data_IF_635768949512
#
_entry.id   IF_635768949512
#
_cell.length_a   1.000
_cell.length_b   1.000
_cell.length_c   1.000
_cell.angle_alpha   90.00
_cell.angle_beta   90.00
_cell.angle_gamma   90.00
#
_symmetry.space_group_name_H-M   'P 1'
#
loop_
_entity.id
_entity.type
_entity.pdbx_description
1 polymer ?
#
# COMPACT_ATOMS: atom_id res chain seq x y z
N UNK A 1 20.88 14.44 -8.78
CA UNK A 1 19.58 14.51 -9.73
C UNK A 1 18.54 14.13 -8.21
N UNK A 2 18.15 15.26 -7.74
CA UNK A 2 16.94 15.51 -6.59
C UNK A 2 15.17 14.75 -7.54
N UNK A 3 15.65 13.51 -7.16
CA UNK A 3 14.44 12.91 -7.53
C UNK A 3 13.13 12.75 -6.61
N UNK A 4 12.77 14.27 -6.87
CA UNK A 4 11.79 14.45 -5.71
C UNK A 4 10.35 13.77 -5.88
N UNK A 5 10.35 12.49 -5.70
CA UNK A 5 9.33 12.08 -5.41
C UNK A 5 8.82 12.18 -4.00
N UNK A 6 7.44 12.44 -3.88
CA UNK A 6 6.61 12.63 -2.19
C UNK A 6 7.04 11.60 -1.27
N UNK A 7 7.55 11.61 -0.13
CA UNK A 7 7.49 10.71 0.91
C UNK A 7 6.70 10.73 1.75
N UNK A 8 6.02 9.39 2.29
CA UNK A 8 5.34 9.70 3.28
C UNK A 8 6.13 9.29 4.05
N UNK A 9 5.77 9.72 5.37
CA UNK A 9 6.43 9.44 7.17
C UNK A 9 5.14 8.78 7.84
N UNK A 10 5.68 7.62 8.32
CA UNK A 10 4.43 7.04 9.11
C UNK A 10 5.08 6.61 10.29
N UNK A 11 4.57 6.92 11.91
CA UNK A 11 5.61 7.35 12.37
C UNK A 11 6.12 5.64 13.13
N UNK A 12 5.44 4.72 13.19
CA UNK A 12 5.63 3.43 13.43
C UNK A 12 6.33 2.66 12.30
N UNK A 13 6.53 3.13 10.83
CA UNK A 13 7.03 1.92 9.76
C UNK A 13 7.78 2.83 9.26
N UNK A 14 8.02 3.87 9.04
CA UNK A 14 9.40 5.14 8.35
C UNK A 14 8.82 5.45 7.62
N UNK A 15 9.54 5.55 6.18
CA UNK A 15 9.55 6.59 5.30
C UNK A 15 9.06 5.51 4.32
N UNK A 16 8.23 5.90 3.21
CA UNK A 16 7.40 5.07 1.80
C UNK A 16 7.77 6.53 0.66
N UNK A 17 7.93 5.81 -0.14
CA UNK A 17 7.76 6.77 -1.42
C UNK A 17 6.22 7.21 -1.88
N UNK A 18 5.44 7.59 -2.05
CA UNK A 18 4.19 7.87 -3.00
C UNK A 18 4.40 7.99 -4.11
N UNK A 19 3.47 6.54 -5.04
CA UNK A 19 3.21 6.98 -5.88
C UNK A 19 2.09 7.42 -6.71
N UNK A 20 1.07 7.63 -6.24
CA UNK A 20 0.09 8.57 -6.58
C UNK A 20 -0.90 8.96 -5.49
N UNK A 21 -1.48 10.02 -5.49
CA UNK A 21 -2.84 10.51 -4.76
C UNK A 21 -3.58 10.04 -5.61
N UNK A 22 -5.50 9.93 -4.97
CA UNK A 22 -6.41 9.99 -5.71
C UNK A 22 -6.79 10.99 -4.96
N UNK A 23 -7.43 12.04 -4.75
CA UNK A 23 -7.72 13.09 -3.88
C UNK A 23 -9.52 13.68 -3.93
N UNK A 24 -10.34 12.64 -5.20
CA UNK A 24 -11.70 12.15 -5.37
C UNK A 24 -12.00 10.99 -4.90
N UNK A 25 -10.88 9.90 -4.60
CA UNK A 25 -11.36 8.81 -3.59
C UNK A 25 -10.91 8.76 -2.53
N UNK A 26 -10.28 9.50 -2.10
CA UNK A 26 -9.47 9.50 -0.89
C UNK A 26 -8.02 8.39 -0.92
N UNK A 27 -7.85 8.37 -1.50
CA UNK A 27 -6.81 7.06 -1.48
C UNK A 27 -5.06 7.46 -1.97
N UNK A 28 -4.40 7.01 -1.22
CA UNK A 28 -2.94 7.01 -1.49
C UNK A 28 -2.18 5.67 -1.61
N UNK A 29 -1.37 5.66 -2.65
CA UNK A 29 -0.82 4.49 -2.79
C UNK A 29 0.49 4.74 -2.49
N UNK A 30 1.19 4.20 -2.03
CA UNK A 30 2.62 4.05 -1.22
C UNK A 30 3.54 2.79 -1.52
N UNK A 31 4.96 2.91 -1.68
CA UNK A 31 5.96 1.86 -2.62
C UNK A 31 6.70 2.31 -1.52
N UNK A 32 7.79 0.93 -1.18
CA UNK A 32 9.01 0.80 -0.98
C UNK A 32 10.19 1.45 -1.73
N UNK A 33 11.02 2.44 -0.79
CA UNK A 33 11.87 3.00 -1.45
C UNK A 33 12.86 2.53 -1.88
N UNK A 34 13.08 1.33 -0.93
CA UNK A 34 13.63 0.21 -1.38
C UNK A 34 13.78 -0.98 -2.10
N UNK A 35 12.03 -0.66 -2.99
CA UNK A 35 11.81 -2.14 -4.17
C UNK A 35 11.72 -2.97 -3.24
N UNK A 36 10.98 -3.48 -2.08
CA UNK A 36 10.81 -4.38 -1.30
C UNK A 36 9.88 -4.75 -0.07
N UNK A 37 9.07 -4.09 -0.90
CA UNK A 37 7.48 -3.87 0.39
C UNK A 37 7.43 -4.85 1.25
N UNK A 38 7.25 -6.17 0.51
CA UNK A 38 7.31 -7.15 1.37
C UNK A 38 8.12 -7.59 3.11
N UNK A 39 9.50 -6.93 2.33
CA UNK A 39 10.45 -6.39 3.77
C UNK A 39 10.11 -5.50 5.32
N UNK A 40 9.18 -4.81 4.38
CA UNK A 40 8.24 -3.81 5.68
C UNK A 40 7.47 -4.18 6.38
N UNK A 41 6.89 -5.28 5.29
CA UNK A 41 5.64 -6.02 6.18
C UNK A 41 6.18 -7.16 7.36
N UNK A 42 7.03 -7.66 7.31
CA UNK A 42 7.91 -8.58 8.33
C UNK A 42 8.28 -7.80 9.07
N UNK A 43 8.48 -6.43 8.96
CA UNK A 43 9.36 -5.00 9.79
C UNK A 43 8.48 -4.60 11.15
N UNK A 44 7.24 -4.63 10.99
CA UNK A 44 6.17 -4.38 11.56
C UNK A 44 5.05 -2.89 11.04
N UNK A 45 5.13 -3.27 10.16
CA UNK A 45 4.48 -2.03 9.45
C UNK A 45 2.64 -2.14 10.30
N UNK A 46 2.53 -0.94 10.51
CA UNK A 46 1.37 -0.10 11.35
C UNK A 46 1.11 1.47 10.84
N UNK A 47 -0.14 1.73 11.43
CA UNK A 47 -0.63 2.60 10.89
C UNK A 47 -1.20 4.06 11.85
N UNK A 48 -1.07 2.76 13.12
CA UNK A 48 -1.46 3.64 14.28
C UNK A 48 -0.84 5.43 14.14
N UNK A 49 -1.85 6.27 14.87
CA UNK A 49 -1.18 7.31 15.20
C UNK A 49 -1.31 8.03 14.06
N UNK A 50 -1.83 7.40 12.62
CA UNK A 50 -2.28 8.28 11.44
C UNK A 50 -3.48 8.49 11.28
N UNK A 51 -3.49 9.55 10.00
CA UNK A 51 -5.18 9.48 9.78
C UNK A 51 -5.35 8.19 8.56
N UNK A 52 -4.58 7.33 8.06
CA UNK A 52 -4.54 6.61 7.12
C UNK A 52 -5.13 5.41 7.67
N UNK A 53 -6.05 4.69 7.43
CA UNK A 53 -7.03 3.50 6.97
C UNK A 53 -6.84 2.32 6.14
N UNK A 54 -7.34 1.44 6.14
CA UNK A 54 -7.84 0.60 4.57
C UNK A 54 -9.14 -0.62 5.36
N UNK A 55 -9.75 -0.52 4.05
CA UNK A 55 -10.89 -1.85 4.00
C UNK A 55 -10.43 -2.76 3.66
N UNK A 56 -8.99 -2.96 3.41
CA UNK A 56 -8.26 -3.83 2.34
C UNK A 56 -7.31 -4.72 3.53
N UNK A 57 -7.33 -5.47 4.58
CA UNK A 57 -6.87 -6.20 5.06
C UNK A 57 -6.64 -7.83 4.48
N UNK A 58 -5.01 -8.48 4.31
CA UNK A 58 -5.07 -9.35 3.91
C UNK A 58 -3.81 -10.20 4.38
N UNK A 59 -3.99 -11.49 5.33
CA UNK A 59 -2.92 -11.77 5.67
C UNK A 59 -2.07 -12.96 5.30
N UNK A 60 -1.00 -12.84 4.40
CA UNK A 60 -0.16 -13.25 3.71
C UNK A 60 0.77 -14.15 4.92
N UNK A 61 1.42 -15.38 4.44
CA UNK A 61 2.04 -15.96 5.59
C UNK A 61 3.44 -16.56 4.36
N UNK A 62 4.71 -15.80 5.19
CA UNK A 62 5.94 -15.66 4.33
C UNK A 62 6.60 -17.34 4.63
N UNK A 63 7.30 -17.88 3.46
CA UNK A 63 7.79 -19.13 4.16
C UNK A 63 9.23 -18.91 3.61
N UNK A 64 10.49 -19.24 3.97
CA UNK A 64 12.28 -19.74 3.77
C UNK A 64 11.99 -21.22 3.26
N UNK A 65 12.27 -21.71 2.04
CA UNK A 65 12.58 -22.92 1.51
C UNK A 65 13.95 -22.96 0.83
N UNK A 66 14.80 -23.97 0.61
CA UNK A 66 15.86 -24.46 -0.19
C UNK A 66 15.66 -23.94 -1.25
N UNK A 67 16.73 -23.68 -2.24
CA UNK A 67 16.30 -23.27 -3.40
C UNK A 67 15.69 -24.65 -4.38
N UNK A 68 14.43 -23.85 -4.90
CA UNK A 68 13.60 -25.22 -5.52
C UNK A 68 13.16 -24.00 -6.35
N UNK A 69 12.72 -24.83 -7.86
CA UNK A 69 11.35 -23.92 -8.59
C UNK A 69 10.26 -24.21 -7.66
N UNK A 70 9.52 -23.50 -6.68
CA UNK A 70 8.94 -23.75 -6.60
C UNK A 70 7.49 -23.20 -7.19
N UNK A 71 6.94 -23.41 -8.56
CA UNK A 71 6.04 -23.39 -9.21
C UNK A 71 4.85 -24.17 -8.70
N UNK A 72 4.31 -24.01 -7.53
CA UNK A 72 3.27 -24.29 -7.01
C UNK A 72 2.16 -23.40 -6.84
N UNK A 73 1.04 -23.87 -7.05
CA UNK A 73 0.18 -23.15 -7.35
C UNK A 73 -0.38 -22.79 -5.71
N UNK A 74 -0.47 -21.05 -6.18
CA UNK A 74 -1.07 -20.15 -4.59
C UNK A 74 0.63 -20.08 -4.21
N UNK A 75 1.72 -20.40 -4.25
CA UNK A 75 2.99 -19.58 -3.94
C UNK A 75 2.97 -18.75 -5.11
N UNK A 76 4.03 -17.73 -4.50
CA UNK A 76 4.52 -16.35 -5.10
C UNK A 76 6.14 -16.58 -4.55
N UNK A 77 7.31 -16.58 -5.75
CA UNK A 77 8.32 -16.19 -5.06
C UNK A 77 8.74 -14.13 -4.81
N UNK A 78 9.32 -14.22 -3.71
CA UNK A 78 9.72 -12.67 -3.26
C UNK A 78 11.34 -12.24 -3.98
N UNK A 79 11.84 -12.44 -4.57
CA UNK A 79 12.57 -11.98 -5.22
C UNK A 79 13.87 -11.12 -4.20
N UNK A 80 13.12 -9.81 -3.80
CA UNK A 80 14.12 -9.13 -2.88
C UNK A 80 14.49 -9.61 -1.66
N UNK A 81 13.59 -10.48 -1.05
CA UNK A 81 13.95 -11.60 0.26
C UNK A 81 14.48 -12.75 0.17
N UNK A 82 14.64 -13.19 -1.22
CA UNK A 82 15.75 -14.30 -1.75
C UNK A 82 16.83 -14.52 -2.14
N UNK A 83 17.54 -15.43 -2.45
CA UNK A 83 18.99 -15.33 -2.45
C UNK A 83 19.58 -16.61 -3.27
N UNK A 84 20.57 -17.29 -3.39
CA UNK A 84 20.98 -18.29 -4.10
C UNK A 84 20.85 -19.12 -3.75
N UNK A 85 20.53 -19.36 -2.47
CA UNK A 85 20.83 -20.42 -1.49
C UNK A 85 19.20 -20.83 -0.71
N UNK A 86 18.33 -19.75 -0.94
CA UNK A 86 16.99 -19.73 -0.47
C UNK A 86 16.07 -18.74 -1.15
N UNK A 87 14.84 -19.08 -1.13
CA UNK A 87 13.90 -18.94 -2.08
C UNK A 87 13.14 -18.59 -0.47
N UNK A 88 12.43 -17.29 -0.46
CA UNK A 88 11.22 -16.62 0.43
C UNK A 88 9.85 -16.54 -0.68
N UNK A 89 8.95 -17.43 -0.42
CA UNK A 89 7.58 -17.68 -0.79
C UNK A 89 6.67 -16.64 0.06
N UNK A 90 5.47 -16.59 -0.30
CA UNK A 90 4.48 -15.66 -0.40
C UNK A 90 3.56 -16.74 -0.66
N UNK A 91 1.79 -17.29 0.51
CA UNK A 91 0.73 -17.71 0.49
C UNK A 91 -0.43 -16.57 0.25
N UNK A 92 -0.93 -16.33 -0.72
CA UNK A 92 -2.18 -15.60 -0.32
C UNK A 92 -3.41 -16.06 0.02
N UNK A 93 -4.34 -15.47 0.83
CA UNK A 93 -5.45 -16.49 1.14
C UNK A 93 -6.44 -16.29 0.02
N UNK A 94 -6.42 -15.99 -1.10
CA UNK A 94 -7.50 -15.98 -2.03
C UNK A 94 -7.04 -17.45 -2.60
N UNK A 95 -6.30 -17.89 -2.26
CA UNK A 95 -6.48 -19.59 -2.71
C UNK A 95 -6.95 -20.25 -1.77
N UNK A 96 -7.90 -20.42 -1.76
CA UNK A 96 -9.21 -21.70 -1.09
C UNK A 96 -7.90 -22.80 -1.37
N UNK A 97 -6.81 -23.15 -0.51
CA UNK A 97 -6.40 -24.52 -0.44
C UNK A 97 -6.58 -24.98 0.61
N UNK A 98 -6.67 -26.36 1.19
CA UNK A 98 -5.94 -26.65 2.53
C UNK A 98 -4.51 -27.13 2.34
N UNK A 99 -3.72 -26.07 1.87
CA UNK A 99 -2.16 -25.91 1.77
C UNK A 99 -1.56 -26.26 2.42
N UNK A 100 -1.24 -26.85 3.83
CA UNK A 100 -0.50 -27.67 5.08
C UNK A 100 -0.13 -28.69 3.72
N UNK A 101 -1.09 -29.10 2.78
CA UNK A 101 -0.51 -30.44 2.16
C UNK A 101 0.34 -30.29 1.07
N UNK A 102 0.54 -29.46 0.66
CA UNK A 102 1.01 -28.77 -0.35
C UNK A 102 2.65 -28.34 -0.64
N UNK A 103 3.16 -27.39 0.84
CA UNK A 103 4.28 -27.06 1.26
C UNK A 103 5.29 -27.90 0.76
N UNK A 104 6.35 -27.73 -0.01
CA UNK A 104 7.31 -28.64 -0.27
C UNK A 104 7.95 -29.14 1.13
N UNK A 105 8.62 -30.13 1.65
CA UNK A 105 9.24 -30.28 3.20
C UNK A 105 10.33 -29.47 3.26
N UNK A 106 10.79 -28.91 2.26
CA UNK A 106 12.29 -27.84 2.52
C UNK A 106 11.53 -26.34 2.98
N UNK A 107 10.25 -26.07 2.91
CA UNK A 107 10.15 -24.68 3.09
C UNK A 107 9.47 -25.05 5.13
N UNK A 108 9.96 -23.71 5.61
CA UNK A 108 9.19 -23.36 6.34
C UNK A 108 8.82 -21.78 6.56
N UNK A 109 7.83 -22.15 7.51
CA UNK A 109 7.01 -20.77 7.97
C UNK A 109 7.64 -19.63 8.36
N UNK A 110 7.92 -18.68 8.42
CA UNK A 110 9.09 -17.40 8.68
C UNK A 110 7.73 -16.63 9.64
N UNK A 111 6.55 -16.16 9.18
CA UNK A 111 5.91 -15.62 9.73
C UNK A 111 4.41 -15.26 8.97
N UNK A 112 3.16 -14.93 9.43
CA UNK A 112 1.84 -14.64 8.84
C UNK A 112 2.13 -12.74 9.15
N UNK A 113 1.53 -12.12 8.26
CA UNK A 113 1.38 -10.90 8.45
C UNK A 113 0.13 -10.32 8.36
N UNK A 114 -0.25 -9.38 8.72
CA UNK A 114 -1.75 -9.02 8.02
C UNK A 114 -1.30 -7.35 7.77
N UNK A 115 -1.55 -7.09 6.52
CA UNK A 115 -1.00 -6.18 5.82
C UNK A 115 -2.61 -5.23 5.20
N UNK A 116 -2.18 -3.91 5.11
CA UNK A 116 -3.21 -3.38 3.50
C UNK A 116 -2.86 -3.44 2.35
N UNK A 117 -2.66 -4.56 1.67
CA UNK A 117 -2.24 -4.48 0.39
C UNK A 117 -2.83 -5.09 -0.14
N UNK A 118 -3.13 -4.33 -1.69
CA UNK A 118 -3.69 -4.67 -3.12
C UNK A 118 -2.37 -5.19 -3.88
N UNK A 119 -2.41 -6.41 -4.65
CA UNK A 119 -2.05 -7.14 -5.55
C UNK A 119 -0.42 -5.93 -6.48
N UNK A 120 -0.99 -4.89 -6.50
CA UNK A 120 -0.11 -3.60 -7.11
C UNK A 120 0.72 -2.84 -6.06
N UNK A 121 0.70 -2.53 -4.70
CA UNK A 121 1.32 -1.97 -3.96
C UNK A 121 0.34 -1.79 -2.72
N UNK A 122 0.83 -0.80 -1.48
CA UNK A 122 0.08 -0.52 -0.63
C UNK A 122 -0.65 1.08 -0.51
N UNK A 123 -2.30 0.21 -0.47
CA UNK A 123 -3.71 1.52 -0.99
C UNK A 123 -3.91 1.47 0.95
N UNK A 124 -3.67 3.07 1.22
CA UNK A 124 -4.47 3.61 2.29
C UNK A 124 -5.00 4.56 2.02
N UNK A 125 -6.60 4.96 2.68
CA UNK A 125 -7.44 5.24 2.68
C UNK A 125 -7.34 6.64 3.81
N UNK A 126 -8.10 7.45 3.58
CA UNK A 126 -7.71 8.76 4.66
C UNK A 126 -9.65 9.58 4.07
N UNK A 127 -10.04 9.94 5.65
CA UNK A 127 -11.08 10.80 5.53
C UNK A 127 -11.06 12.13 5.94
N UNK A 128 -10.06 12.25 6.54
CA UNK A 128 -9.88 14.20 6.75
C UNK A 128 -8.70 14.14 6.16
N UNK A 129 -8.57 15.34 5.63
CA UNK A 129 -9.22 16.37 5.21
C UNK A 129 -10.27 16.17 3.82
N UNK A 130 -11.22 16.68 3.87
CA UNK A 130 -12.28 15.99 2.80
C UNK A 130 -12.04 16.72 1.70
N UNK A 131 -11.33 15.84 0.39
CA UNK A 131 -11.55 16.81 -1.04
C UNK A 131 -12.59 16.25 -1.82
N UNK A 132 -13.01 15.26 -1.46
CA UNK A 132 -14.01 14.97 -2.84
C UNK A 132 -14.75 15.85 -3.13
N UNK A 133 -16.02 16.33 -2.81
CA UNK A 133 -17.14 17.18 -3.40
C UNK A 133 -15.70 18.27 -4.25
N UNK A 134 -14.71 18.89 -3.60
CA UNK A 134 -14.15 19.90 -4.68
C UNK A 134 -13.48 19.30 -5.95
N UNK A 135 -13.18 18.31 -5.69
CA UNK A 135 -12.49 17.29 -6.81
C UNK A 135 -13.52 16.88 -8.12
N UNK A 136 -14.50 16.64 -7.58
CA UNK A 136 -15.27 16.08 -7.94
C UNK A 136 -16.42 17.03 -9.29
N UNK A 137 -16.61 18.44 -8.12
CA UNK A 137 -16.58 19.96 -8.88
C UNK A 137 -15.73 20.47 -9.85
N UNK A 138 -14.23 19.45 -10.45
CA UNK A 138 -13.51 20.20 -10.85
C UNK A 138 -12.44 21.17 -10.36
N UNK A 139 -13.08 21.39 -8.95
CA UNK A 139 -12.23 22.59 -8.16
C UNK A 139 -10.44 21.75 -7.87
N UNK A 140 -9.63 22.60 -7.28
CA UNK A 140 -8.53 22.53 -6.83
C UNK A 140 -8.71 22.09 -5.16
N UNK A 141 -8.54 21.61 -4.14
CA UNK A 141 -8.96 21.22 -2.85
C UNK A 141 -7.34 21.38 -2.87
N UNK A 142 -6.75 22.82 -0.97
CA UNK A 142 -5.69 22.86 -0.46
C UNK A 142 -5.88 23.24 0.72
N UNK A 143 -5.00 24.19 1.40
CA UNK A 143 -4.77 24.70 2.48
C UNK A 143 -5.17 25.82 2.18
N UNK A 144 -6.43 26.30 3.54
CA UNK A 144 -6.97 28.05 3.58
C UNK A 144 -5.69 28.75 3.73
N UNK A 145 -4.87 28.37 4.03
CA UNK A 145 -3.46 29.87 4.76
C UNK A 145 -2.72 28.39 5.13
N UNK A 146 -1.23 29.32 4.98
CA UNK A 146 0.28 28.62 4.65
C UNK A 146 0.21 27.74 6.13
N UNK A 147 -0.25 28.17 7.41
CA UNK A 147 0.02 27.98 8.97
C UNK A 147 -1.40 27.32 9.32
N UNK A 148 -2.66 27.00 8.22
CA UNK A 148 -3.05 26.15 8.40
C UNK A 148 -3.17 24.68 8.15
N UNK A 149 -4.32 23.89 9.27
CA UNK A 149 -4.27 22.77 8.63
C UNK A 149 -5.83 22.32 7.80
N UNK A 150 -6.53 23.81 8.19
CA UNK A 150 -8.13 23.81 7.17
C UNK A 150 -7.82 23.74 6.07
N UNK A 151 -8.66 22.85 4.95
CA UNK A 151 -8.59 22.74 3.70
C UNK A 151 -9.83 23.49 3.20
N UNK A 152 -9.70 24.12 2.18
CA UNK A 152 -11.03 24.67 1.01
C UNK A 152 -11.12 24.12 -0.22
N UNK A 153 -11.82 24.91 -0.98
CA UNK A 153 -11.81 24.06 -2.97
C UNK A 153 -11.79 25.75 -3.49
N UNK A 154 -10.83 25.45 -3.97
CA UNK A 154 -10.80 26.87 -5.20
C UNK A 154 -10.89 26.44 -6.39
N UNK A 155 -10.63 27.72 -7.42
CA UNK A 155 -10.92 27.70 -8.83
C UNK A 155 -12.07 26.72 -9.50
N UNK A 156 -13.04 26.65 -8.57
CA UNK A 156 -13.82 25.66 -9.33
C UNK A 156 -14.64 26.74 -10.72
N UNK A 157 -15.31 25.73 -11.65
CA UNK A 157 -15.89 25.98 -13.00
C UNK A 157 -17.02 27.26 -12.64
N UNK A 158 -16.94 27.99 -12.87
CA UNK A 158 -17.79 29.21 -13.00
C UNK A 158 -19.26 28.52 -13.72
N UNK A 159 -20.27 28.10 -13.10
CA UNK A 159 -21.67 27.23 -13.62
C UNK A 159 -22.16 28.60 -14.63
N UNK A 160 -21.77 28.02 -15.84
CA UNK A 160 -22.24 28.48 -17.19
C UNK A 160 -23.52 28.53 -16.49
N UNK A 161 -24.29 30.02 -16.29
CA UNK A 161 -25.35 29.85 -16.42
C UNK A 161 -26.26 29.14 -17.80
N UNK A 162 -26.99 28.46 -17.80
CA UNK A 162 -27.86 28.06 -18.46
C UNK A 162 -29.01 29.53 -18.47
N UNK A 163 -29.26 29.62 -19.99
CA UNK A 163 -29.99 30.92 -20.23
C UNK A 163 -30.57 30.11 -20.95
N UNK A 164 -32.15 29.46 -20.15
CA UNK A 164 -33.35 28.99 -20.78
C UNK A 164 -33.61 28.21 -21.95
#
# INVERSE_FOLDING_TARGET
RATGEPILKLPESGEFSVRYIDYEAQQIWIDDPDSCLPKRMLENFNLSGTPFGTEFWYTLTFFNCSTSDVTQKGLRSISCLSDSNYSVLVSTMISTVDSAESLPSTCQAIKAVTIPFVLDGIRLDWNEPNCRSCVERRGDCGFTDRNSLETGCFNLPSQGMLMD
#
